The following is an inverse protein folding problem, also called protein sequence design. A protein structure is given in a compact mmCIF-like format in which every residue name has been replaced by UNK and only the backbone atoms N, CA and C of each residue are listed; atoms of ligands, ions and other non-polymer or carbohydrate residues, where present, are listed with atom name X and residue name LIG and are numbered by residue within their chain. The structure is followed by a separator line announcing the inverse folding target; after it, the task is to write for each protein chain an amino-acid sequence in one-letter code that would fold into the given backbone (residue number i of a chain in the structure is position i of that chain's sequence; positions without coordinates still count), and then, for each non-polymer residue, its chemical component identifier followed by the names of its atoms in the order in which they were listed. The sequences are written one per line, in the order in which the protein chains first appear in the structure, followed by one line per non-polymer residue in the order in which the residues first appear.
data_IF_389144422720
#
_entry.id   IF_389144422720
#
_cell.length_a   1.000
_cell.length_b   1.000
_cell.length_c   1.000
_cell.angle_alpha   90.00
_cell.angle_beta   90.00
_cell.angle_gamma   90.00
#
_symmetry.space_group_name_H-M   'P 1'
#
loop_
_entity.id
_entity.type
_entity.pdbx_description
1 polymer ?
#
# COMPACT_ATOMS: atom_id res chain seq x y z
N UNK A 1 0.32 -14.69 19.01
CA UNK A 1 -0.13 -12.79 18.78
C UNK A 1 -1.43 -13.24 18.38
N UNK A 2 -2.73 -12.68 19.31
CA UNK A 2 -3.74 -12.06 18.67
C UNK A 2 -4.06 -10.99 17.95
N UNK A 3 -4.96 -10.85 17.00
CA UNK A 3 -5.74 -9.68 16.61
C UNK A 3 -4.22 -8.85 15.67
N UNK A 4 -3.73 -9.52 14.91
CA UNK A 4 -2.68 -8.67 14.35
C UNK A 4 -1.86 -9.33 13.15
N UNK A 5 -1.55 -8.85 11.97
CA UNK A 5 -1.31 -9.22 10.92
C UNK A 5 -0.07 -10.55 10.84
N UNK A 6 0.24 -10.73 11.87
CA UNK A 6 1.20 -12.18 11.79
C UNK A 6 0.28 -13.31 12.81
N UNK A 7 -0.85 -13.31 12.70
CA UNK A 7 -1.95 -13.89 13.68
C UNK A 7 -1.95 -15.06 12.96
N UNK A 8 -1.71 -16.47 13.68
CA UNK A 8 -2.00 -17.71 13.03
C UNK A 8 -0.85 -17.97 12.04
N UNK A 9 0.26 -16.93 11.98
CA UNK A 9 1.50 -17.10 10.77
C UNK A 9 2.43 -18.85 11.07
N UNK A 10 2.65 -19.51 10.45
CA UNK A 10 3.98 -19.96 10.34
C UNK A 10 5.22 -19.73 9.95
N UNK A 11 5.37 -18.52 9.66
CA UNK A 11 6.52 -17.50 8.70
C UNK A 11 7.01 -17.39 10.00
N UNK A 12 8.47 -17.39 10.36
CA UNK A 12 9.42 -16.80 11.36
C UNK A 12 8.97 -15.08 11.44
N UNK A 13 8.85 -14.60 12.75
CA UNK A 13 8.69 -13.16 12.94
C UNK A 13 10.14 -12.07 12.29
N UNK A 14 11.10 -12.49 12.69
CA UNK A 14 11.88 -12.21 12.00
C UNK A 14 12.11 -11.86 10.07
N UNK A 15 10.83 -12.72 9.35
CA UNK A 15 11.11 -12.67 8.04
C UNK A 15 9.52 -11.41 8.23
N UNK A 16 8.86 -11.01 9.07
CA UNK A 16 7.56 -10.26 9.19
C UNK A 16 7.99 -9.04 9.17
N UNK A 17 9.33 -8.87 10.24
CA UNK A 17 10.08 -7.48 10.17
C UNK A 17 10.66 -6.96 8.82
N UNK A 18 11.62 -7.73 8.77
CA UNK A 18 12.14 -7.46 7.09
C UNK A 18 11.04 -7.02 6.09
N UNK A 19 10.17 -8.13 5.88
CA UNK A 19 9.10 -7.75 5.35
C UNK A 19 8.75 -6.29 5.72
N UNK A 20 8.02 -6.13 6.46
CA UNK A 20 7.55 -4.42 6.75
C UNK A 20 8.32 -3.49 6.57
N UNK A 21 9.98 -3.26 6.72
CA UNK A 21 11.21 -3.11 6.48
C UNK A 21 11.05 -2.49 4.86
N UNK A 22 11.09 -3.57 3.87
CA UNK A 22 11.12 -3.91 2.74
C UNK A 22 9.91 -2.58 2.21
N UNK A 23 8.79 -3.09 2.29
CA UNK A 23 7.70 -2.46 2.22
C UNK A 23 7.63 -1.18 2.55
N UNK A 24 7.84 -0.62 3.52
CA UNK A 24 7.72 0.76 4.07
C UNK A 24 9.03 1.55 3.43
N UNK A 25 10.14 1.28 3.01
CA UNK A 25 11.53 2.00 2.70
C UNK A 25 11.35 1.93 0.85
N UNK A 26 10.12 1.26 0.22
CA UNK A 26 10.33 1.26 -1.55
C UNK A 26 9.18 2.71 -1.37
N UNK A 27 9.51 3.42 -2.48
CA UNK A 27 8.88 4.77 -2.56
C UNK A 27 7.53 4.41 -3.16
N UNK A 28 8.17 3.17 -4.81
CA UNK A 28 7.28 3.17 -6.04
C UNK A 28 6.18 1.71 -5.03
N UNK A 29 6.25 0.87 -4.61
CA UNK A 29 5.86 -0.18 -3.95
C UNK A 29 7.10 -1.24 -4.42
N UNK A 30 6.34 -2.58 -4.10
CA UNK A 30 7.19 -3.69 -4.62
C UNK A 30 6.09 -5.13 -4.76
N UNK A 31 6.49 -5.91 -6.02
CA UNK A 31 6.05 -6.62 -6.35
C UNK A 31 6.35 -8.08 -5.58
N UNK A 32 5.18 -8.90 -4.96
CA UNK A 32 5.46 -9.67 -4.90
C UNK A 32 6.70 -11.07 -5.06
N UNK A 33 7.01 -10.88 -6.81
CA UNK A 33 8.29 -12.05 -7.22
C UNK A 33 9.62 -11.28 -6.60
N UNK A 34 9.35 -9.64 -6.32
CA UNK A 34 10.58 -9.04 -5.92
C UNK A 34 11.07 -9.22 -4.20
N UNK A 35 9.70 -9.32 -4.05
CA UNK A 35 9.48 -9.10 -2.16
C UNK A 35 9.98 -10.92 -2.00
N UNK A 36 9.46 -11.67 -2.93
CA UNK A 36 10.12 -12.94 -2.34
C UNK A 36 11.79 -12.83 -2.44
N UNK A 37 12.43 -12.66 -3.33
CA UNK A 37 13.67 -12.68 -4.37
C UNK A 37 14.63 -12.07 -2.72
N UNK A 38 13.63 -11.15 -2.30
CA UNK A 38 14.92 -10.21 -1.39
C UNK A 38 14.29 -10.67 0.19
N UNK A 39 13.40 -11.50 0.29
CA UNK A 39 13.06 -12.13 1.61
C UNK A 39 13.72 -13.73 1.97
N UNK A 40 14.02 -14.03 0.42
CA UNK A 40 14.72 -15.41 0.16
C UNK A 40 13.91 -16.98 0.65
N UNK A 41 12.09 -16.26 0.29
CA UNK A 41 11.24 -16.98 0.24
C UNK A 41 10.97 -18.23 -0.82
N UNK A 42 10.68 -19.34 -0.58
CA UNK A 42 10.72 -20.74 -1.66
C UNK A 42 9.62 -20.50 -2.10
N UNK A 43 7.96 -19.72 -1.58
CA UNK A 43 7.34 -20.36 -2.18
C UNK A 43 6.56 -18.56 -2.64
N UNK A 44 5.77 -18.03 -3.79
CA UNK A 44 5.35 -17.25 -4.08
C UNK A 44 3.98 -16.34 -3.64
N UNK A 45 3.42 -17.50 -3.21
CA UNK A 45 1.99 -17.52 -2.63
C UNK A 45 2.27 -17.07 -1.10
N UNK A 46 3.30 -17.32 -0.58
CA UNK A 46 3.77 -16.72 0.68
C UNK A 46 4.41 -15.38 1.01
N UNK A 47 4.70 -15.19 -0.25
CA UNK A 47 5.27 -13.69 -0.58
C UNK A 47 4.30 -13.02 -0.55
N UNK A 48 3.55 -13.17 -1.78
CA UNK A 48 1.73 -12.51 -2.10
C UNK A 48 1.09 -12.21 -1.10
N UNK A 49 0.96 -13.04 0.15
CA UNK A 49 0.23 -13.04 1.85
C UNK A 49 0.66 -12.33 2.24
N UNK A 50 1.78 -12.21 2.55
CA UNK A 50 2.58 -11.51 3.62
C UNK A 50 2.52 -10.01 3.16
N UNK A 51 2.97 -9.78 2.20
CA UNK A 51 2.55 -8.59 1.26
C UNK A 51 1.66 -7.76 1.24
N UNK A 52 0.09 -8.73 1.11
CA UNK A 52 -0.95 -8.14 1.11
C UNK A 52 -1.57 -7.67 2.62
N UNK A 53 -1.41 -8.83 3.50
CA UNK A 53 -1.47 -8.89 4.76
C UNK A 53 -0.81 -7.39 5.14
N UNK A 54 0.26 -7.30 4.77
CA UNK A 54 1.20 -5.91 5.18
C UNK A 54 -0.09 -4.55 5.35
N UNK A 55 -0.19 -4.79 3.66
CA UNK A 55 -0.63 -3.52 3.13
C UNK A 55 -2.19 -3.35 3.51
N UNK A 56 -2.57 -4.40 3.74
CA UNK A 56 -4.22 -4.25 4.40
C UNK A 56 -4.17 -3.70 5.73
N UNK A 57 -2.73 -3.92 6.36
CA UNK A 57 -2.86 -3.81 7.67
C UNK A 57 -2.27 -2.48 7.90
N UNK A 58 -1.75 -1.65 6.66
CA UNK A 58 -1.40 -0.33 6.48
C UNK A 58 -2.32 0.62 6.58
N UNK A 59 -3.10 0.37 6.70
CA UNK A 59 -5.13 1.24 6.26
C UNK A 59 -4.83 2.17 7.84
N UNK A 60 -4.93 3.21 7.72
CA UNK A 60 -5.30 4.03 8.91
C UNK A 60 -6.71 3.27 9.74
N UNK A 61 -7.08 2.82 11.45
CA UNK A 61 -8.32 2.62 11.37
C UNK A 61 -8.73 4.14 11.92
N UNK A 62 -9.75 3.98 11.78
CA UNK A 62 -10.69 5.26 11.79
C UNK A 62 -10.70 6.73 11.29
N UNK A 63 -10.06 6.34 9.88
CA UNK A 63 -9.89 7.61 8.30
C UNK A 63 -10.78 8.94 8.67
N UNK A 64 -10.08 9.92 9.16
CA UNK A 64 -11.32 10.87 8.48
C UNK A 64 -11.63 11.08 7.26
N UNK A 65 -13.26 11.68 7.16
CA UNK A 65 -13.37 12.14 5.92
C UNK A 65 -12.69 13.00 5.27
N UNK A 66 -11.97 12.63 3.45
CA UNK A 66 -11.61 13.34 3.01
C UNK A 66 -11.89 14.57 2.41
N UNK A 67 -11.70 15.93 2.92
CA UNK A 67 -12.23 17.66 2.37
C UNK A 67 -13.68 17.99 3.33
N UNK A 68 -13.29 17.27 4.67
CA UNK A 68 -13.68 17.71 5.92
C UNK A 68 -13.97 18.96 6.44
N UNK A 69 -13.07 20.07 6.25
CA UNK A 69 -12.81 21.21 6.65
C UNK A 69 -12.71 22.57 5.39
N UNK A 70 -12.99 23.33 5.90
CA UNK A 70 -12.54 24.66 4.90
C UNK A 70 -11.58 25.22 4.87
N UNK A 71 -10.80 24.93 3.71
CA UNK A 71 -8.92 25.25 3.66
C UNK A 71 -8.41 24.44 3.21
N UNK A 72 -8.73 22.96 3.56
CA UNK A 72 -8.13 21.84 2.98
C UNK A 72 -8.23 21.84 1.32
N UNK A 73 -7.11 21.69 0.84
CA UNK A 73 -7.57 21.27 -0.59
C UNK A 73 -7.25 19.50 -1.23
N UNK A 74 -8.04 19.62 -1.93
CA UNK A 74 -8.14 18.00 -2.26
C UNK A 74 -7.72 17.63 -3.71
N UNK A 75 -6.90 16.90 -3.58
CA UNK A 75 -5.80 16.82 -4.98
C UNK A 75 -6.97 15.51 -5.78
N UNK A 76 -7.55 15.21 -6.59
CA UNK A 76 -7.90 14.42 -7.26
C UNK A 76 -7.71 13.70 -8.40
N UNK A 77 -7.62 12.64 -8.80
CA UNK A 77 -6.79 11.93 -9.99
C UNK A 77 -7.81 10.92 -10.31
N UNK A 78 -7.37 10.40 -11.92
CA UNK A 78 -7.91 9.49 -11.98
C UNK A 78 -6.73 8.64 -13.13
N UNK A 79 -6.79 6.84 -13.11
CA UNK A 79 -6.32 6.21 -14.25
C UNK A 79 -6.99 5.39 -14.60
N UNK A 80 -6.42 4.45 -15.39
CA UNK A 80 -7.13 3.47 -16.40
C UNK A 80 -6.02 2.11 -15.67
N UNK A 81 -6.72 1.36 -15.36
CA UNK A 81 -5.46 -0.23 -14.49
C UNK A 81 -6.60 -1.17 -15.45
N UNK A 82 -5.81 -2.24 -15.94
CA UNK A 82 -6.24 -3.58 -16.39
C UNK A 82 -4.73 -4.34 -16.59
N UNK A 83 -5.42 -5.54 -17.25
CA UNK A 83 -4.34 -7.08 -17.77
C UNK A 83 -4.14 -6.38 -19.18
N UNK A 84 -3.66 -7.68 -20.13
CA UNK A 84 -3.60 -7.78 -20.97
C UNK A 84 -5.09 -8.00 -21.54
N UNK A 85 -5.47 -7.79 -22.42
CA UNK A 85 -6.49 -7.94 -23.84
C UNK A 85 -6.39 -9.64 -23.97
N UNK A 86 -7.30 -10.44 -23.52
CA UNK A 86 -7.06 -11.37 -24.11
C UNK A 86 -8.41 -12.07 -25.47
N UNK A 87 -7.96 -12.54 -26.45
CA UNK A 87 -9.45 -12.42 -27.65
C UNK A 87 -10.33 -11.13 -28.32
N UNK A 88 -9.40 -10.38 -27.97
CA UNK A 88 -10.58 -9.16 -28.51
C UNK A 88 -9.53 -8.18 -29.74
N UNK A 89 -8.68 -9.14 -30.05
CA UNK A 89 -7.84 -8.81 -31.45
C UNK A 89 -6.91 -7.52 -30.77
N UNK A 90 -6.10 -6.44 -31.76
CA UNK A 90 -4.96 -5.58 -31.27
C UNK A 90 -5.81 -4.31 -30.38
N UNK A 91 -4.97 -4.78 -29.39
CA UNK A 91 -5.80 -2.77 -28.76
C UNK A 91 -5.87 -2.98 -27.04
N UNK A 92 -6.45 -2.30 -26.40
CA UNK A 92 -6.49 -2.30 -25.10
C UNK A 92 -7.95 -2.17 -24.55
N UNK A 93 -8.72 -3.28 -24.50
CA UNK A 93 -10.21 -3.38 -24.26
C UNK A 93 -10.91 -3.33 -22.62
N UNK A 94 -9.79 -3.80 -21.66
CA UNK A 94 -10.51 -4.48 -20.69
C UNK A 94 -9.44 -3.59 -19.14
N UNK A 95 -9.77 -2.00 -19.31
CA UNK A 95 -9.15 -1.57 -18.12
C UNK A 95 -10.30 -0.80 -17.39
N UNK A 96 -10.21 -1.13 -16.19
CA UNK A 96 -11.28 -0.45 -15.10
C UNK A 96 -10.13 1.05 -14.82
N UNK A 97 -11.63 1.96 -14.99
CA UNK A 97 -11.17 3.52 -14.43
C UNK A 97 -11.26 3.64 -12.63
N UNK A 98 -9.62 3.77 -12.68
CA UNK A 98 -9.42 3.87 -10.94
C UNK A 98 -9.36 5.39 -10.23
N UNK A 99 -10.40 6.43 -10.07
CA UNK A 99 -10.14 7.36 -8.93
C UNK A 99 -9.57 7.37 -8.05
N UNK A 100 -9.09 8.21 -7.30
CA UNK A 100 -8.17 8.57 -6.29
C UNK A 100 -8.12 10.39 -5.81
N UNK A 101 -8.33 10.04 -4.57
CA UNK A 101 -8.35 12.17 -4.22
C UNK A 101 -6.86 11.53 -2.38
N UNK A 102 -6.35 12.54 -2.40
CA UNK A 102 -5.64 13.17 -1.39
C UNK A 102 -6.14 14.29 -1.15
N UNK A 103 -5.77 14.59 0.29
CA UNK A 103 -6.12 15.82 1.22
C UNK A 103 -4.37 16.36 1.49
N UNK A 104 -4.28 17.52 0.83
CA UNK A 104 -2.94 17.69 1.28
C UNK A 104 -3.01 18.78 2.48
N UNK A 105 -2.85 18.11 3.50
CA UNK A 105 -1.69 19.07 4.90
C UNK A 105 -0.76 19.62 4.70
N UNK A 106 -0.85 20.81 4.93
CA UNK A 106 0.22 22.08 5.04
C UNK A 106 0.64 21.12 6.59
N UNK A 107 2.14 21.07 6.52
CA UNK A 107 2.68 20.53 8.32
C UNK A 107 2.41 21.95 8.76
N UNK A 108 1.65 22.10 10.16
CA UNK A 108 1.78 23.20 10.55
C UNK A 108 3.29 23.93 11.16
N UNK A 109 4.22 24.71 11.07
CA UNK A 109 5.27 24.78 11.69
C UNK A 109 4.91 25.02 13.22
N UNK A 110 5.16 24.57 13.96
CA UNK A 110 5.09 24.58 15.51
C UNK A 110 5.80 25.76 15.63
N UNK A 111 5.25 26.77 16.57
CA UNK A 111 5.92 27.95 17.37
C UNK A 111 7.32 28.04 17.42
N UNK A 112 8.41 28.59 17.55
CA UNK A 112 9.65 28.52 18.45
C UNK A 112 8.97 28.08 19.57
N UNK A 113 10.19 27.68 20.36
CA UNK A 113 10.34 26.84 21.80
C UNK A 113 11.06 28.69 22.27
N UNK A 114 10.28 29.19 22.92
CA UNK A 114 10.65 30.61 23.82
C UNK A 114 12.02 30.19 24.40
N UNK A 115 12.90 30.76 23.88
CA UNK A 115 14.11 30.59 24.99
C UNK A 115 14.53 31.75 26.21
#
# INVERSE_FOLDING_TARGET
MAGTVMEHTHTPLSVWFWAADLLTSQTPGISAVQFQRQLGLSCYETAFQILHKLRVGMVRPDQDRIGGNSGEHVEAGETFVGGRTRGKGRGIHDMALVACAVEVRQRKRNGSLNK
#
